data_IF_031176935327
#
_entry.id   IF_031176935327
#
_cell.length_a   1.000
_cell.length_b   1.000
_cell.length_c   1.000
_cell.angle_alpha   90.00
_cell.angle_beta   90.00
_cell.angle_gamma   90.00
#
_symmetry.space_group_name_H-M   'P 1'
#
loop_
_entity.id
_entity.type
_entity.pdbx_description
1 polymer ?
#
# COMPACT_ATOMS: atom_id res chain seq x y z
N UNK A 1 -19.06 -41.51 -24.03
CA UNK A 1 -19.26 -40.98 -22.87
C UNK A 1 -18.35 -39.18 -22.92
N UNK A 2 -17.18 -39.19 -23.42
CA UNK A 2 -16.54 -37.92 -23.17
C UNK A 2 -16.78 -36.61 -24.79
N UNK A 3 -17.47 -37.20 -25.28
CA UNK A 3 -18.24 -35.84 -26.63
C UNK A 3 -19.17 -35.47 -25.94
N UNK A 4 -20.16 -35.92 -25.31
CA UNK A 4 -21.23 -35.18 -24.47
C UNK A 4 -20.69 -34.61 -23.91
N UNK A 5 -19.97 -34.71 -22.32
CA UNK A 5 -19.45 -33.97 -21.76
C UNK A 5 -18.41 -32.50 -22.55
N UNK A 6 -17.76 -32.78 -23.51
CA UNK A 6 -17.64 -31.55 -24.34
C UNK A 6 -18.52 -30.39 -24.64
N UNK A 7 -19.35 -30.90 -25.26
CA UNK A 7 -20.81 -30.73 -26.05
C UNK A 7 -21.36 -29.75 -25.18
N UNK A 8 -21.55 -30.57 -23.58
CA UNK A 8 -22.07 -29.68 -22.28
C UNK A 8 -21.28 -28.29 -22.15
N UNK A 9 -19.93 -28.44 -22.49
CA UNK A 9 -18.45 -27.44 -21.67
C UNK A 9 -18.87 -26.31 -22.69
N UNK A 10 -18.49 -26.61 -24.22
CA UNK A 10 -18.84 -25.62 -25.06
C UNK A 10 -19.87 -24.62 -25.58
N UNK A 11 -21.16 -25.55 -24.64
CA UNK A 11 -22.57 -24.63 -24.91
C UNK A 11 -22.71 -23.47 -23.64
N UNK A 12 -21.70 -24.07 -22.51
CA UNK A 12 -21.93 -23.25 -21.46
C UNK A 12 -21.21 -21.85 -21.73
N UNK A 13 -20.00 -21.91 -22.16
CA UNK A 13 -19.04 -20.86 -22.71
C UNK A 13 -19.72 -20.32 -23.64
N UNK A 14 -20.32 -20.09 -24.38
CA UNK A 14 -21.08 -19.65 -25.86
C UNK A 14 -21.93 -19.40 -24.74
N UNK A 15 -22.64 -19.41 -23.99
CA UNK A 15 -24.03 -18.43 -23.28
C UNK A 15 -23.38 -17.67 -22.21
N UNK A 16 -22.06 -18.13 -21.89
CA UNK A 16 -21.61 -16.64 -21.00
C UNK A 16 -20.67 -15.85 -21.92
N UNK A 17 -20.65 -15.87 -22.56
CA UNK A 17 -19.80 -15.03 -23.75
C UNK A 17 -20.66 -13.93 -24.46
N UNK A 18 -22.03 -14.76 -25.17
CA UNK A 18 -23.37 -13.64 -24.98
C UNK A 18 -23.74 -12.72 -24.41
N UNK A 19 -24.03 -13.39 -22.53
CA UNK A 19 -24.08 -12.59 -21.63
C UNK A 19 -23.74 -11.26 -21.32
N UNK A 20 -22.11 -11.66 -21.16
CA UNK A 20 -21.47 -10.15 -21.40
C UNK A 20 -20.84 -9.66 -22.58
N UNK A 21 -21.67 -9.65 -23.54
CA UNK A 21 -21.25 -9.30 -24.89
C UNK A 21 -19.78 -9.45 -25.83
N UNK A 22 -19.20 -10.44 -25.09
CA UNK A 22 -17.85 -10.78 -25.55
C UNK A 22 -17.85 -11.41 -27.38
N UNK A 23 -17.78 -10.45 -28.34
CA UNK A 23 -17.53 -10.57 -29.35
C UNK A 23 -16.22 -11.29 -30.39
N UNK A 24 -14.98 -11.10 -29.30
CA UNK A 24 -14.06 -11.64 -30.02
C UNK A 24 -12.82 -11.35 -28.77
N UNK A 25 -11.38 -12.25 -28.65
CA UNK A 25 -10.41 -12.49 -27.80
C UNK A 25 -9.53 -11.77 -28.35
N UNK A 26 -8.15 -11.72 -27.05
CA UNK A 26 -8.73 -10.73 -25.42
C UNK A 26 -9.51 -9.88 -25.76
N UNK A 27 -11.00 -10.40 -24.49
CA UNK A 27 -11.74 -9.33 -23.82
C UNK A 27 -11.60 -9.64 -22.82
N UNK A 28 -10.96 -8.57 -21.35
CA UNK A 28 -10.97 -8.10 -20.77
C UNK A 28 -11.88 -7.56 -20.22
N UNK A 29 -12.63 -8.45 -18.74
CA UNK A 29 -13.90 -7.47 -18.03
C UNK A 29 -13.60 -7.58 -16.60
N UNK A 30 -14.12 -6.42 -16.07
CA UNK A 30 -13.48 -6.01 -14.53
C UNK A 30 -14.96 -6.83 -13.81
N UNK A 31 -14.71 -6.77 -12.67
CA UNK A 31 -16.12 -7.64 -11.96
C UNK A 31 -16.18 -6.99 -10.39
N UNK A 32 -16.69 -5.87 -9.91
CA UNK A 32 -16.62 -5.35 -9.04
C UNK A 32 -17.28 -6.13 -8.07
N UNK A 33 -17.18 -6.57 -6.79
CA UNK A 33 -17.99 -7.34 -5.82
C UNK A 33 -19.37 -6.77 -5.77
N UNK A 34 -19.78 -5.43 -5.88
CA UNK A 34 -20.64 -5.18 -6.13
C UNK A 34 -21.65 -4.63 -7.49
N UNK A 35 -21.11 -5.05 -8.60
CA UNK A 35 -21.35 -5.11 -10.11
C UNK A 35 -21.12 -6.29 -10.74
N UNK A 36 -22.27 -6.85 -10.88
CA UNK A 36 -22.33 -8.54 -11.86
C UNK A 36 -22.43 -8.42 -13.07
N UNK A 37 -22.87 -6.97 -13.41
CA UNK A 37 -22.77 -6.53 -15.15
C UNK A 37 -21.25 -6.85 -15.62
N UNK A 38 -20.04 -6.49 -15.16
CA UNK A 38 -19.18 -6.11 -15.31
C UNK A 38 -18.62 -4.72 -15.98
N UNK A 39 -17.42 -4.86 -16.17
CA UNK A 39 -17.20 -3.41 -16.37
C UNK A 39 -15.44 -3.44 -17.75
N UNK A 40 -16.13 -2.98 -19.03
CA UNK A 40 -15.08 -3.28 -19.95
C UNK A 40 -13.88 -2.78 -20.10
N UNK A 41 -12.46 -3.57 -19.89
CA UNK A 41 -11.08 -3.05 -19.96
C UNK A 41 -10.43 -2.53 -21.14
N UNK A 42 -10.50 -0.91 -21.23
CA UNK A 42 -10.25 -0.18 -22.41
C UNK A 42 -8.83 0.55 -22.25
N UNK A 43 -8.23 -0.12 -21.18
CA UNK A 43 -6.76 0.27 -21.09
C UNK A 43 -5.31 -0.48 -22.04
N UNK A 44 -4.37 0.18 -22.15
CA UNK A 44 -3.44 -0.39 -22.93
C UNK A 44 -3.41 -2.07 -22.40
N UNK A 45 -2.67 -2.61 -23.45
CA UNK A 45 -2.28 -4.22 -23.33
C UNK A 45 -1.14 -4.29 -22.49
N UNK A 46 -0.29 -3.57 -22.36
CA UNK A 46 0.94 -3.79 -21.26
C UNK A 46 0.41 -3.68 -19.49
N UNK A 47 1.45 -4.37 -19.08
CA UNK A 47 1.06 -5.04 -17.52
C UNK A 47 1.20 -3.86 -16.67
N UNK A 48 1.89 -2.59 -17.10
CA UNK A 48 1.50 -1.55 -16.61
C UNK A 48 0.06 -1.14 -16.48
N UNK A 49 0.05 -0.63 -17.23
CA UNK A 49 -1.61 -0.08 -17.45
C UNK A 49 -2.51 -1.07 -17.21
N UNK A 50 -2.54 -2.26 -16.91
CA UNK A 50 -3.26 -3.29 -16.42
C UNK A 50 -3.68 -2.83 -14.75
N UNK A 51 -2.13 -3.25 -14.63
CA UNK A 51 -1.75 -2.87 -12.51
C UNK A 51 -2.28 -1.69 -12.13
N UNK A 52 -2.15 -0.67 -13.11
CA UNK A 52 -2.94 0.94 -12.87
C UNK A 52 -4.46 0.73 -12.78
N UNK A 53 -4.95 0.02 -14.11
CA UNK A 53 -6.35 -0.06 -14.02
C UNK A 53 -7.03 -0.76 -12.25
N UNK A 54 -6.25 -1.87 -12.28
CA UNK A 54 -6.87 -2.45 -10.98
C UNK A 54 -6.25 -1.76 -9.74
N UNK A 55 -5.32 -1.21 -9.71
CA UNK A 55 -5.29 -0.65 -8.31
C UNK A 55 -6.44 0.75 -8.20
N UNK A 56 -6.57 1.49 -9.37
CA UNK A 56 -7.71 2.38 -9.45
C UNK A 56 -8.78 2.12 -8.72
N UNK A 57 -8.85 0.71 -9.70
CA UNK A 57 -10.49 0.28 -9.33
C UNK A 57 -10.46 -0.55 -8.15
N UNK A 58 -9.57 -1.05 -7.58
CA UNK A 58 -9.33 -1.77 -5.95
C UNK A 58 -9.10 -1.10 -4.79
N UNK A 59 -8.46 0.23 -5.36
CA UNK A 59 -7.62 1.05 -4.72
C UNK A 59 -6.04 0.30 -3.88
N UNK A 60 -5.77 -0.10 -4.42
CA UNK A 60 -4.79 -1.14 -4.05
C UNK A 60 -3.65 -0.30 -4.74
N UNK A 61 -2.32 -0.21 -4.10
CA UNK A 61 -0.70 0.04 -4.69
C UNK A 61 -0.16 -0.91 -4.84
N UNK A 62 -0.09 -1.83 -6.05
CA UNK A 62 0.70 -2.96 -6.22
C UNK A 62 2.04 -2.58 -7.60
N UNK A 63 3.03 -2.89 -7.73
CA UNK A 63 3.83 -2.92 -8.24
C UNK A 63 3.53 -4.43 -9.51
N UNK A 64 3.87 -4.20 -10.66
CA UNK A 64 4.13 -5.47 -11.84
C UNK A 64 4.66 -6.62 -11.30
N UNK A 65 5.42 -6.56 -9.84
CA UNK A 65 5.51 -7.95 -9.97
C UNK A 65 4.59 -8.50 -8.86
N UNK A 66 3.54 -7.63 -8.46
CA UNK A 66 2.50 -8.32 -7.13
C UNK A 66 2.80 -7.16 -5.83
N UNK A 67 3.97 -6.93 -5.70
CA UNK A 67 4.83 -6.43 -4.23
C UNK A 67 3.90 -5.22 -4.58
N UNK A 68 3.69 -5.24 -2.69
CA UNK A 68 2.91 -3.23 -2.59
C UNK A 68 4.14 -2.25 -2.48
N UNK A 69 3.60 -1.33 -2.91
CA UNK A 69 4.39 0.00 -3.53
C UNK A 69 4.66 0.77 -2.26
N UNK A 70 6.14 1.43 -1.62
CA UNK A 70 5.66 2.34 -0.89
C UNK A 70 4.70 3.27 -0.49
N UNK A 71 3.89 3.63 -1.21
CA UNK A 71 2.45 4.67 -1.75
C UNK A 71 1.74 3.59 -0.93
N UNK A 72 1.48 2.71 -0.74
CA UNK A 72 0.60 1.47 -0.67
C UNK A 72 0.09 2.17 0.96
N UNK A 73 -1.38 2.27 1.38
CA UNK A 73 -2.12 2.51 2.60
C UNK A 73 -1.66 4.23 2.87
N UNK A 74 -0.72 4.84 2.21
CA UNK A 74 -0.26 6.20 2.75
C UNK A 74 -1.67 7.19 2.12
N UNK A 75 -2.18 8.01 3.11
CA UNK A 75 -3.26 9.20 3.01
C UNK A 75 -2.35 10.33 2.52
N UNK A 76 -1.68 10.78 1.23
CA UNK A 76 -1.23 11.93 1.39
C UNK A 76 -1.64 13.29 2.01
N UNK A 77 -2.99 13.19 2.39
CA UNK A 77 -3.30 14.50 2.75
C UNK A 77 -2.94 14.50 4.62
N UNK A 78 -3.18 13.13 5.04
CA UNK A 78 -3.03 13.28 6.72
C UNK A 78 -1.62 13.50 6.62
N UNK A 79 -0.51 13.18 5.59
CA UNK A 79 0.80 13.07 6.15
C UNK A 79 1.23 14.65 6.74
N UNK A 80 1.01 15.72 6.33
CA UNK A 80 1.52 17.35 7.44
C UNK A 80 0.70 17.01 8.98
N UNK A 81 -0.44 16.33 9.08
CA UNK A 81 -0.70 16.10 10.63
C UNK A 81 -0.31 14.96 11.29
N UNK A 82 0.16 14.09 10.39
CA UNK A 82 1.25 13.23 10.89
C UNK A 82 2.26 13.57 11.79
N UNK A 83 3.09 14.28 11.00
CA UNK A 83 4.16 14.92 10.83
C UNK A 83 4.18 15.79 12.45
N UNK A 84 3.32 16.41 12.28
CA UNK A 84 2.91 17.22 12.99
C UNK A 84 2.70 16.63 14.81
N UNK A 85 2.28 15.56 14.76
CA UNK A 85 1.80 15.07 15.78
C UNK A 85 2.78 14.34 16.30
N UNK A 86 4.01 13.80 15.41
CA UNK A 86 5.33 13.58 16.26
C UNK A 86 6.28 14.42 16.18
N UNK A 87 5.92 15.79 16.05
CA UNK A 87 6.92 16.62 16.63
C UNK A 87 6.11 17.26 18.10
N UNK A 88 5.52 17.63 18.35
CA UNK A 88 4.77 18.13 19.31
C UNK A 88 4.66 16.92 20.46
N UNK A 89 4.63 17.57 21.97
CA UNK A 89 4.70 17.21 23.33
C UNK A 89 3.08 17.27 23.70
N UNK A 90 2.81 16.25 24.49
CA UNK A 90 1.60 15.21 24.94
C UNK A 90 0.58 15.92 24.76
N UNK A 91 0.40 17.41 25.38
CA UNK A 91 -0.81 18.55 25.66
C UNK A 91 -1.44 19.20 23.91
N UNK A 92 -0.52 19.01 23.58
CA UNK A 92 -1.04 19.50 22.16
C UNK A 92 -1.12 17.78 20.89
N UNK A 93 -0.96 17.12 21.41
CA UNK A 93 -1.23 15.82 20.44
C UNK A 93 -2.66 15.20 20.16
N UNK A 94 -3.53 15.57 21.38
CA UNK A 94 -4.76 15.99 21.52
C UNK A 94 -5.23 16.80 20.25
N UNK A 95 -4.86 17.88 20.09
CA UNK A 95 -5.69 18.83 19.29
C UNK A 95 -5.14 18.33 17.96
N UNK A 96 -4.54 17.91 18.16
CA UNK A 96 -4.19 17.00 16.34
C UNK A 96 -5.07 16.42 15.83
N UNK A 97 -5.02 15.16 16.96
CA UNK A 97 -5.74 13.93 16.86
C UNK A 97 -7.28 14.61 16.49
N UNK A 98 -7.89 15.01 17.11
CA UNK A 98 -9.02 15.59 16.55
C UNK A 98 -8.91 16.27 15.22
N UNK A 99 -8.14 16.72 14.77
CA UNK A 99 -7.87 17.40 13.54
C UNK A 99 -7.79 16.05 12.60
N UNK A 100 -6.91 15.30 12.61
CA UNK A 100 -7.15 13.84 11.93
C UNK A 100 -8.11 13.38 12.03
N UNK A 101 -9.22 13.12 12.99
CA UNK A 101 -10.72 12.78 12.95
C UNK A 101 -11.35 12.91 12.03
N UNK A 102 -11.38 14.82 12.02
CA UNK A 102 -12.13 15.18 11.19
C UNK A 102 -11.81 14.70 9.80
N UNK A 103 -10.23 14.93 9.37
CA UNK A 103 -10.29 14.89 7.80
C UNK A 103 -10.45 13.60 7.42
N UNK A 104 -10.50 12.62 8.62
CA UNK A 104 -10.12 11.18 8.51
C UNK A 104 -12.24 10.96 8.29
N UNK A 105 -12.68 11.44 8.42
CA UNK A 105 -14.22 11.57 8.53
C UNK A 105 -14.77 12.30 6.89
N UNK A 106 -13.82 13.39 6.69
CA UNK A 106 -14.36 13.95 5.32
C UNK A 106 -14.04 12.92 3.68
N UNK A 107 -13.00 11.34 4.91
CA UNK A 107 -12.71 10.75 3.34
C UNK A 107 -13.69 9.75 3.43
N UNK A 108 -13.78 9.11 2.00
CA UNK A 108 -14.34 7.70 1.61
C UNK A 108 -14.01 6.83 0.40
N UNK A 109 -14.57 6.08 1.04
CA UNK A 109 -13.85 4.30 0.74
C UNK A 109 -12.74 4.10 1.06
N UNK A 110 -11.70 3.61 0.45
CA UNK A 110 -10.48 2.75 0.89
C UNK A 110 -9.48 4.02 1.79
N UNK A 111 -9.34 5.44 0.95
CA UNK A 111 -8.84 5.94 2.07
C UNK A 111 -9.50 6.28 3.57
N UNK A 112 -10.86 6.17 3.46
CA UNK A 112 -11.54 6.06 5.31
C UNK A 112 -11.23 5.20 5.74
N UNK A 113 -10.67 3.85 5.18
CA UNK A 113 -10.32 2.46 5.52
C UNK A 113 -8.86 2.87 6.33
N UNK A 114 -8.13 3.45 5.56
CA UNK A 114 -6.62 3.84 5.65
C UNK A 114 -6.89 4.63 7.02
N UNK A 115 -7.40 5.51 7.14
CA UNK A 115 -7.36 6.72 8.00
C UNK A 115 -7.91 6.25 9.44
N UNK A 116 -8.62 5.74 9.65
CA UNK A 116 -8.88 4.54 10.52
C UNK A 116 -7.91 4.00 11.24
N UNK A 117 -6.98 4.01 10.43
CA UNK A 117 -5.88 3.17 10.98
C UNK A 117 -4.68 4.13 11.92
N UNK A 118 -4.60 4.85 11.06
CA UNK A 118 -3.92 6.44 11.45
C UNK A 118 -4.30 7.01 12.99
N UNK A 119 -6.04 6.99 13.16
CA UNK A 119 -6.33 7.61 14.06
C UNK A 119 -5.88 6.06 15.47
N UNK A 120 -6.41 5.13 15.14
CA UNK A 120 -6.11 4.02 16.18
C UNK A 120 -4.46 3.72 16.49
N UNK A 121 -3.66 4.29 15.46
CA UNK A 121 -1.98 3.99 16.17
C UNK A 121 -1.75 5.29 16.57
N UNK A 122 -2.52 6.43 16.73
CA UNK A 122 -2.39 7.80 17.27
C UNK A 122 -2.77 7.61 18.80
N UNK A 123 -3.80 6.87 18.58
CA UNK A 123 -4.19 6.56 20.56
C UNK A 123 -3.49 5.73 20.84
N UNK A 124 -2.90 4.36 20.67
CA UNK A 124 -1.85 3.70 21.06
C UNK A 124 -0.50 4.51 21.63
N UNK A 125 -0.26 4.87 20.59
CA UNK A 125 1.08 6.16 20.95
C UNK A 125 0.36 7.27 21.93
N UNK A 126 -0.46 7.76 22.48
CA UNK A 126 -0.97 8.62 23.63
C UNK A 126 -0.66 7.58 24.47
N UNK A 127 -1.69 6.16 24.83
CA UNK A 127 -2.21 5.55 25.63
C UNK A 127 -0.44 4.65 26.19
N UNK A 128 0.35 4.32 25.53
CA UNK A 128 1.20 3.52 25.92
C UNK A 128 2.80 4.38 25.50
N UNK A 129 2.87 5.45 25.50
CA UNK A 129 3.94 6.71 25.40
C UNK A 129 4.67 6.63 24.40
N UNK A 130 5.83 7.91 23.98
CA UNK A 130 6.52 7.63 23.31
C UNK A 130 7.67 6.78 23.15
N UNK A 131 8.29 5.58 24.01
CA UNK A 131 8.87 4.09 23.62
C UNK A 131 7.76 3.13 22.70
N UNK A 132 6.86 3.47 22.75
CA UNK A 132 5.82 2.41 22.16
C UNK A 132 6.91 2.04 20.90
N UNK A 133 6.21 3.44 19.75
CA UNK A 133 6.99 3.57 18.62
C UNK A 133 8.32 2.86 18.15
N UNK A 134 9.42 2.95 18.82
CA UNK A 134 10.45 1.73 18.93
C UNK A 134 10.65 0.47 19.38
N UNK A 135 9.24 0.17 20.60
CA UNK A 135 9.55 -1.11 21.04
C UNK A 135 8.72 -1.98 19.38
N UNK A 136 7.87 -1.42 18.58
CA UNK A 136 6.99 -2.02 17.69
C UNK A 136 7.55 -1.73 16.50
N UNK A 137 8.61 -0.85 15.90
CA UNK A 137 9.38 -0.67 15.19
C UNK A 137 10.28 -2.15 15.16
N UNK A 138 10.48 -2.54 16.27
CA UNK A 138 11.49 -3.61 16.28
C UNK A 138 10.87 -5.04 16.63
N UNK A 139 9.71 -5.01 17.08
CA UNK A 139 8.70 -5.94 16.40
C UNK A 139 8.84 -6.30 15.21
N UNK A 140 8.03 -5.44 14.40
CA UNK A 140 8.22 -5.80 13.69
C UNK A 140 9.34 -5.78 12.32
N UNK A 141 10.69 -5.65 12.64
CA UNK A 141 11.56 -6.07 11.98
C UNK A 141 11.89 -7.43 12.49
N UNK A 142 11.75 -8.19 13.72
CA UNK A 142 11.97 -9.40 13.75
C UNK A 142 11.20 -10.35 13.43
N UNK A 143 9.71 -9.61 13.12
CA UNK A 143 8.73 -10.36 12.27
C UNK A 143 8.63 -10.61 10.64
N UNK A 144 9.99 -9.10 10.20
CA UNK A 144 9.94 -9.43 8.55
C UNK A 144 11.37 -10.47 8.71
N UNK A 145 12.03 -10.76 9.64
CA UNK A 145 13.00 -11.66 8.91
C UNK A 145 12.71 -13.18 9.45
N UNK A 146 11.81 -13.01 10.20
CA UNK A 146 11.43 -14.56 10.86
C UNK A 146 10.30 -15.07 9.32
N UNK A 147 9.53 -14.39 8.73
CA UNK A 147 9.08 -14.89 7.96
C UNK A 147 9.13 -15.08 6.86
N UNK A 148 9.54 -16.14 6.39
CA UNK A 148 10.09 -16.58 4.92
C UNK A 148 8.82 -16.59 3.96
N UNK A 149 7.34 -16.00 3.99
CA UNK A 149 6.73 -16.34 2.88
C UNK A 149 6.74 -14.49 2.24
N UNK A 150 6.74 -14.75 1.03
CA UNK A 150 6.75 -13.38 0.33
C UNK A 150 5.32 -12.50 0.76
N UNK A 151 3.97 -13.25 0.84
CA UNK A 151 2.74 -12.63 0.91
C UNK A 151 3.15 -11.39 2.35
N UNK A 152 3.48 -12.55 3.21
CA UNK A 152 3.21 -11.70 4.37
C UNK A 152 4.29 -10.93 4.76
N UNK A 153 5.47 -10.94 4.35
CA UNK A 153 6.63 -9.54 3.55
C UNK A 153 6.05 -8.28 3.31
N UNK A 154 5.26 -8.71 2.80
CA UNK A 154 4.70 -7.40 1.50
C UNK A 154 3.11 -6.58 2.49
N UNK A 155 2.93 -7.29 3.29
CA UNK A 155 2.13 -6.88 4.24
C UNK A 155 2.29 -6.02 4.96
N UNK A 156 3.13 -6.56 6.16
CA UNK A 156 4.15 -5.97 6.90
C UNK A 156 4.97 -4.95 6.12
N UNK A 157 5.18 -4.79 5.26
CA UNK A 157 6.44 -3.48 4.55
C UNK A 157 5.08 -2.70 4.40
N UNK A 158 4.14 -2.64 3.89
CA UNK A 158 3.03 -1.53 4.00
C UNK A 158 2.51 -1.43 5.29
N UNK A 159 3.05 -1.23 6.43
CA UNK A 159 2.67 -0.97 7.83
C UNK A 159 3.50 -0.25 8.12
N UNK A 160 4.70 -0.31 7.47
CA UNK A 160 6.01 0.55 7.98
C UNK A 160 5.84 2.02 7.63
N UNK A 161 4.76 2.74 7.04
CA UNK A 161 5.38 4.35 6.40
C UNK A 161 3.96 4.66 7.37
N UNK A 162 3.00 4.13 7.96
CA UNK A 162 2.03 4.58 9.06
C UNK A 162 2.89 4.53 10.18
N UNK A 163 3.74 3.83 10.70
CA UNK A 163 4.28 3.78 12.08
C UNK A 163 5.32 4.85 11.84
N UNK A 164 6.15 5.26 10.53
CA UNK A 164 7.44 6.09 10.32
C UNK A 164 6.88 6.75 9.55
N UNK A 165 6.45 7.96 9.65
CA UNK A 165 6.17 9.20 8.88
C UNK A 165 8.02 9.80 7.71
N UNK A 166 8.85 8.65 8.24
CA UNK A 166 10.30 9.26 8.41
C UNK A 166 11.63 7.90 7.10
N UNK A 167 10.32 8.04 6.47
CA UNK A 167 11.12 7.30 5.49
C UNK A 167 12.15 8.28 4.56
N UNK A 168 11.74 9.26 4.68
CA UNK A 168 12.84 10.33 4.17
C UNK A 168 14.13 10.46 4.67
N UNK A 169 14.55 9.85 5.70
CA UNK A 169 16.00 9.84 6.21
C UNK A 169 16.72 9.25 5.74
N UNK A 170 16.58 7.88 6.01
CA UNK A 170 17.40 6.44 6.02
C UNK A 170 18.10 6.13 4.45
N UNK A 171 17.81 6.91 3.15
CA UNK A 171 18.52 7.12 1.70
C UNK A 171 19.31 8.24 1.98
N UNK A 172 19.21 9.16 2.31
CA UNK A 172 19.84 10.54 2.05
C UNK A 172 20.73 10.60 3.23
N UNK A 173 20.80 9.83 4.29
CA UNK A 173 21.98 10.26 5.73
C UNK A 173 22.78 8.64 5.06
N UNK A 174 22.62 7.97 4.35
CA UNK A 174 23.23 6.71 4.05
C UNK A 174 23.73 6.77 2.59
N UNK A 175 23.20 7.96 1.92
CA UNK A 175 24.33 8.22 0.65
C UNK A 175 24.83 9.86 1.47
N UNK A 176 25.00 10.63 2.41
CA UNK A 176 25.64 11.48 3.11
C UNK A 176 26.70 11.00 3.73
N UNK A 177 26.54 9.71 4.54
CA UNK A 177 27.55 9.23 5.06
C UNK A 177 28.14 8.51 4.26
N UNK A 178 27.57 7.77 3.27
CA UNK A 178 29.19 7.01 2.43
C UNK A 178 30.11 8.18 1.79
N UNK A 179 29.23 9.50 1.12
CA UNK A 179 30.27 10.50 0.43
C UNK A 179 31.05 11.20 1.59
N UNK A 180 30.64 11.15 2.50
CA UNK A 180 31.94 11.80 3.86
C UNK A 180 32.95 10.98 3.90
N UNK A 181 32.63 9.51 4.11
CA UNK A 181 33.88 8.28 3.82
C UNK A 181 34.66 7.95 2.93
N UNK A 182 34.13 8.14 1.41
CA UNK A 182 34.92 8.41 0.47
C UNK A 182 35.79 9.25 0.06
N UNK A 183 34.70 10.93 0.93
CA UNK A 183 35.97 12.28 0.76
C UNK A 183 36.88 11.73 1.87
N UNK A 184 36.82 11.21 3.06
CA UNK A 184 38.02 10.81 3.85
C UNK A 184 38.71 10.11 3.65
N UNK A 185 38.51 9.06 2.89
CA UNK A 185 39.44 8.12 2.14
C UNK A 185 40.12 8.63 1.60
N UNK A 186 39.76 9.88 0.54
CA UNK A 186 40.95 9.92 -0.23
C UNK A 186 41.41 10.78 -0.13
N UNK A 187 41.57 11.55 1.21
CA UNK A 187 42.78 12.24 1.77
C UNK A 187 43.44 11.54 3.04
N UNK A 188 43.41 10.43 3.14
CA UNK A 188 44.17 9.38 3.83
C UNK A 188 45.32 8.92 2.84
N UNK A 189 45.32 9.11 1.38
CA UNK A 189 45.75 8.39 0.43
C UNK A 189 46.80 9.39 -0.47
N UNK A 190 47.01 10.16 0.31
CA UNK A 190 48.02 11.63 -0.08
C UNK A 190 48.90 12.06 1.27
N UNK A 191 49.83 10.79 1.23
CA UNK A 191 50.92 10.98 2.28
C UNK A 191 51.92 10.08 1.09
#
# INVERSE_FOLDING_TARGET
MFVLSSMFTASLIIIYLCRYGVSGFPTLKFFPKRNKAGEDYDGGRDLDDFVKFINEKCGTSRDPKGHLTSEARLVPSLNPLVKEFLNVVDDKRKEVLSKIEEDVAKLSGSAAKHGKIYVTAAKKIMDKGSDYTKKETERLHRMLEKVDSKFTQQELLACKPILTPKWVGLRVVKIMMLLVSLVLLSFHFKV
#
